data_IF_582023293947
#
_entry.id   IF_582023293947
#
_cell.length_a   1.000
_cell.length_b   1.000
_cell.length_c   1.000
_cell.angle_alpha   90.00
_cell.angle_beta   90.00
_cell.angle_gamma   90.00
#
_symmetry.space_group_name_H-M   'P 1'
#
loop_
_entity.id
_entity.type
_entity.pdbx_description
1 polymer ?
#
# COMPACT_ATOMS: atom_id res chain seq x y z
N UNK A 1 -0.63 -37.59 2.44
CA UNK A 1 -1.45 -36.80 3.78
C UNK A 1 -1.10 -35.12 3.72
N UNK A 2 0.30 -35.04 3.76
CA UNK A 2 0.92 -33.55 3.87
C UNK A 2 0.24 -33.08 2.75
N UNK A 3 0.30 -33.46 1.26
CA UNK A 3 -0.13 -32.82 0.66
C UNK A 3 -1.66 -32.35 0.04
N UNK A 4 -2.47 -33.08 0.91
CA UNK A 4 -3.75 -33.15 1.20
C UNK A 4 -3.48 -31.90 2.11
N UNK A 5 -3.26 -31.94 3.10
CA UNK A 5 -3.42 -30.45 4.13
C UNK A 5 -2.37 -29.61 3.56
N UNK A 6 -1.90 -29.37 2.97
CA UNK A 6 -0.94 -28.25 2.24
C UNK A 6 -2.18 -27.33 0.83
N UNK A 7 -3.15 -28.21 0.45
CA UNK A 7 -4.33 -27.57 -0.34
C UNK A 7 -4.82 -26.30 0.51
N UNK A 8 -4.86 -25.34 -0.82
CA UNK A 8 -5.32 -23.91 -0.03
C UNK A 8 -4.49 -23.38 0.89
N UNK A 9 -3.20 -24.00 1.26
CA UNK A 9 -2.18 -23.09 1.93
C UNK A 9 -1.56 -21.23 1.41
N UNK A 10 -2.01 -21.10 0.19
CA UNK A 10 -2.07 -19.97 -0.09
C UNK A 10 -3.13 -18.68 0.41
N UNK A 11 -3.73 -19.27 0.46
CA UNK A 11 -5.03 -18.38 1.55
C UNK A 11 -4.47 -18.13 2.87
N UNK A 12 -3.43 -19.05 3.45
CA UNK A 12 -4.04 -18.98 5.12
C UNK A 12 -1.83 -18.34 5.54
N UNK A 13 -2.13 -17.53 6.37
CA UNK A 13 -0.74 -16.44 6.66
C UNK A 13 -0.08 -17.26 7.91
N UNK A 14 -1.06 -17.76 8.69
CA UNK A 14 -0.25 -18.57 9.48
C UNK A 14 -1.17 -19.75 9.94
N UNK A 15 -0.57 -21.02 10.33
CA UNK A 15 -0.76 -22.41 11.05
C UNK A 15 -0.68 -22.52 12.50
N UNK A 16 -2.10 -22.96 13.37
CA UNK A 16 -1.21 -23.68 14.26
C UNK A 16 -1.32 -25.14 14.54
N UNK A 17 -0.16 -25.37 14.92
CA UNK A 17 0.35 -27.00 15.23
C UNK A 17 -0.38 -27.81 16.67
N UNK A 18 -1.17 -28.40 16.77
CA UNK A 18 -2.12 -28.61 17.54
C UNK A 18 -1.03 -30.01 18.30
N UNK A 19 -0.73 -29.95 19.69
CA UNK A 19 0.21 -30.59 20.58
C UNK A 19 -0.74 -31.81 20.52
N UNK A 20 -0.99 -33.22 20.12
CA UNK A 20 -1.15 -34.05 19.81
C UNK A 20 -0.71 -35.54 20.85
N UNK A 21 1.09 -35.67 21.03
CA UNK A 21 2.14 -36.24 20.90
C UNK A 21 2.49 -36.39 19.85
N UNK A 22 4.13 -36.31 19.73
CA UNK A 22 5.13 -36.84 18.78
C UNK A 22 4.81 -37.25 16.95
N UNK A 23 4.47 -36.15 16.12
CA UNK A 23 5.13 -36.53 15.07
C UNK A 23 5.86 -34.69 14.56
N UNK A 24 7.16 -34.38 15.58
CA UNK A 24 8.02 -33.59 14.87
C UNK A 24 8.44 -33.48 13.42
N UNK A 25 8.27 -34.45 12.95
CA UNK A 25 8.71 -35.10 11.60
C UNK A 25 7.55 -34.49 10.60
N UNK A 26 6.19 -34.72 10.87
CA UNK A 26 4.99 -34.51 10.21
C UNK A 26 4.58 -33.18 10.13
N UNK A 27 4.84 -32.41 11.08
CA UNK A 27 4.93 -30.86 11.54
C UNK A 27 6.27 -30.21 10.75
N UNK A 28 7.22 -30.69 10.92
CA UNK A 28 8.71 -30.18 10.07
C UNK A 28 8.32 -30.73 8.47
N UNK A 29 8.00 -31.53 7.90
CA UNK A 29 7.88 -31.74 6.66
C UNK A 29 6.42 -30.95 6.33
N UNK A 30 5.20 -30.90 6.69
CA UNK A 30 4.09 -30.06 6.35
C UNK A 30 4.65 -28.49 6.27
N UNK A 31 5.36 -27.66 7.36
CA UNK A 31 6.23 -26.86 7.07
C UNK A 31 6.80 -26.27 6.19
N UNK A 32 7.77 -27.30 5.93
CA UNK A 32 8.68 -26.82 4.68
C UNK A 32 7.94 -27.09 3.58
N UNK A 33 6.67 -27.89 3.62
CA UNK A 33 6.12 -27.77 2.29
C UNK A 33 5.08 -26.57 1.86
N UNK A 34 4.63 -25.94 2.80
CA UNK A 34 3.61 -24.61 2.73
C UNK A 34 4.40 -23.82 2.94
N UNK A 35 5.28 -23.71 3.37
CA UNK A 35 6.49 -22.14 3.41
C UNK A 35 5.56 -21.14 4.24
N UNK A 36 4.90 -21.47 5.19
CA UNK A 36 4.34 -20.86 5.66
C UNK A 36 4.80 -20.42 7.40
N UNK A 37 4.43 -19.27 8.04
CA UNK A 37 4.83 -19.30 9.38
C UNK A 37 3.76 -20.54 10.09
N UNK A 38 4.79 -21.29 10.82
CA UNK A 38 3.68 -21.95 12.33
C UNK A 38 3.75 -21.53 13.73
N UNK A 39 2.66 -22.09 14.17
CA UNK A 39 2.59 -21.49 15.56
C UNK A 39 2.47 -22.32 16.57
N UNK A 40 2.63 -21.93 18.11
CA UNK A 40 1.88 -23.48 18.64
C UNK A 40 1.85 -22.09 19.94
N UNK A 41 0.55 -22.70 20.65
CA UNK A 41 -0.18 -22.63 21.96
C UNK A 41 0.27 -23.32 23.06
N UNK A 42 0.17 -22.87 24.63
CA UNK A 42 0.64 -23.98 25.61
C UNK A 42 2.06 -23.87 25.32
N UNK A 43 2.77 -22.84 25.61
CA UNK A 43 4.39 -23.35 25.71
C UNK A 43 4.74 -24.04 26.41
N UNK A 44 5.53 -25.25 26.07
CA UNK A 44 5.87 -26.08 27.21
C UNK A 44 7.46 -26.46 26.46
N UNK A 45 8.07 -27.52 27.73
CA UNK A 45 9.96 -27.89 27.01
C UNK A 45 10.14 -28.88 25.99
N UNK A 46 8.50 -29.53 25.34
CA UNK A 46 8.64 -30.20 23.91
C UNK A 46 8.45 -28.75 23.04
N UNK A 47 7.71 -27.57 23.46
CA UNK A 47 7.65 -26.57 22.25
C UNK A 47 8.94 -26.08 21.81
N UNK A 48 10.16 -25.50 23.33
CA UNK A 48 11.35 -25.43 23.02
C UNK A 48 12.13 -26.05 22.43
N UNK A 49 12.13 -27.41 22.16
CA UNK A 49 12.60 -28.24 20.82
C UNK A 49 12.55 -28.11 19.51
N UNK A 50 10.82 -27.97 19.51
CA UNK A 50 10.12 -28.04 18.26
C UNK A 50 10.66 -26.68 18.12
N UNK A 51 10.40 -25.62 18.30
CA UNK A 51 11.12 -24.20 17.94
C UNK A 51 12.45 -24.32 17.35
N UNK A 52 13.24 -25.18 18.07
CA UNK A 52 14.74 -25.04 17.99
C UNK A 52 15.04 -25.76 16.10
N UNK A 53 13.93 -26.73 16.61
CA UNK A 53 14.34 -27.41 15.14
C UNK A 53 13.73 -26.56 14.06
N UNK A 54 12.53 -25.88 13.82
CA UNK A 54 12.13 -25.11 12.75
C UNK A 54 13.03 -23.80 12.56
N UNK A 55 13.77 -23.09 13.84
CA UNK A 55 14.40 -22.04 13.45
C UNK A 55 15.69 -22.77 12.85
N UNK A 56 16.57 -23.83 13.11
CA UNK A 56 17.78 -24.41 12.51
C UNK A 56 17.20 -24.82 11.30
N UNK A 57 16.13 -25.24 10.93
CA UNK A 57 15.92 -24.62 9.46
C UNK A 57 15.66 -24.15 8.56
N UNK A 58 15.38 -22.92 8.72
CA UNK A 58 15.37 -21.74 8.58
C UNK A 58 13.76 -21.13 8.03
N UNK A 59 12.58 -21.94 9.35
CA UNK A 59 11.47 -22.00 8.89
C UNK A 59 11.10 -20.85 9.89
N UNK A 60 10.08 -20.17 10.05
CA UNK A 60 9.17 -19.63 10.92
C UNK A 60 8.55 -20.46 11.99
N UNK A 61 8.46 -19.88 12.94
CA UNK A 61 7.40 -20.58 14.03
C UNK A 61 8.08 -19.62 15.58
N UNK A 62 6.85 -19.81 16.30
CA UNK A 62 5.98 -19.30 16.84
C UNK A 62 5.51 -19.59 17.96
N UNK A 63 5.77 -19.66 19.32
CA UNK A 63 5.58 -20.26 20.70
C UNK A 63 4.97 -19.42 21.72
N UNK A 64 3.78 -19.29 21.73
CA UNK A 64 2.57 -18.78 22.77
C UNK A 64 2.08 -19.00 24.22
N UNK A 65 2.26 -18.31 24.60
CA UNK A 65 1.78 -18.60 26.18
C UNK A 65 0.26 -19.16 25.90
N UNK A 66 -0.45 -18.35 25.70
CA UNK A 66 -1.98 -18.51 25.23
C UNK A 66 -2.54 -17.70 23.82
N UNK A 67 -4.03 -17.90 24.02
CA UNK A 67 -4.65 -17.54 22.87
C UNK A 67 -4.49 -15.74 22.82
N UNK A 68 -4.30 -15.27 24.06
CA UNK A 68 -4.72 -14.01 24.35
C UNK A 68 -2.74 -13.38 23.74
N UNK A 69 -2.05 -13.83 24.00
CA UNK A 69 -1.03 -13.36 23.33
C UNK A 69 -0.52 -13.88 21.81
N UNK A 70 -0.77 -14.91 21.36
CA UNK A 70 -1.30 -15.51 19.97
C UNK A 70 -1.92 -14.34 19.79
N UNK A 71 -3.15 -13.86 19.73
CA UNK A 71 -3.79 -12.80 19.18
C UNK A 71 -3.21 -11.40 18.65
N UNK A 72 -2.96 -11.16 20.10
CA UNK A 72 -1.67 -9.96 19.89
C UNK A 72 -0.91 -9.81 19.02
N UNK A 73 -0.04 -11.16 18.74
CA UNK A 73 1.36 -11.32 17.78
C UNK A 73 0.78 -11.20 16.52
N UNK A 74 -0.72 -11.60 16.28
CA UNK A 74 -1.24 -12.15 14.93
C UNK A 74 -1.35 -10.56 14.40
N UNK A 75 -2.02 -9.58 15.21
CA UNK A 75 -1.78 -8.08 14.84
C UNK A 75 -0.87 -7.31 14.13
N UNK A 76 0.50 -7.98 14.68
CA UNK A 76 2.08 -7.62 14.37
C UNK A 76 1.98 -8.29 12.56
N UNK A 77 1.75 -10.06 12.88
CA UNK A 77 1.64 -10.65 11.19
C UNK A 77 1.22 -9.80 10.19
N UNK A 78 -0.13 -9.32 10.52
CA UNK A 78 -0.92 -8.81 10.08
C UNK A 78 -0.88 -7.45 9.20
N UNK A 79 0.12 -6.76 10.01
CA UNK A 79 1.05 -5.73 9.61
C UNK A 79 1.65 -5.84 8.66
N UNK A 80 3.10 -6.73 8.84
CA UNK A 80 3.30 -7.30 7.90
C UNK A 80 2.90 -7.18 6.97
N UNK A 81 1.77 -8.63 6.54
CA UNK A 81 1.17 -8.57 5.33
C UNK A 81 0.77 -7.64 4.61
N UNK A 82 0.35 -6.85 5.22
CA UNK A 82 -0.14 -5.17 4.73
C UNK A 82 0.85 -4.45 3.98
N UNK A 83 1.94 -4.85 5.02
CA UNK A 83 3.03 -3.91 4.42
C UNK A 83 3.93 -4.71 2.92
N UNK A 84 3.79 -5.64 2.87
CA UNK A 84 4.48 -6.65 1.64
C UNK A 84 3.49 -6.78 0.82
N UNK A 85 1.98 -6.46 0.86
CA UNK A 85 1.06 -6.47 -0.37
C UNK A 85 0.87 -4.96 -0.54
N UNK A 86 1.55 -4.20 -0.13
CA UNK A 86 1.21 -2.56 -0.33
C UNK A 86 2.23 -2.07 -1.57
N UNK A 87 1.38 -1.58 -2.86
CA UNK A 87 2.12 -1.14 -3.48
C UNK A 87 1.96 0.36 -3.82
N UNK A 88 3.29 1.11 -3.86
CA UNK A 88 3.10 2.54 -3.63
C UNK A 88 3.12 3.30 -5.23
N UNK A 89 2.28 4.02 -5.68
CA UNK A 89 2.31 4.86 -6.63
C UNK A 89 3.36 6.24 -6.22
N UNK A 90 4.33 5.99 -7.07
CA UNK A 90 5.33 7.33 -6.56
C UNK A 90 4.85 8.29 -7.56
N UNK A 91 4.47 9.49 -7.72
CA UNK A 91 4.37 10.13 -8.35
C UNK A 91 5.33 11.31 -8.52
N UNK A 92 6.38 11.27 -8.97
CA UNK A 92 7.88 11.83 -9.08
C UNK A 92 8.43 12.41 -10.39
N UNK A 93 9.06 14.07 -10.31
CA UNK A 93 9.21 14.62 -11.59
C UNK A 93 10.23 14.21 -12.88
N UNK A 94 11.11 12.75 -12.06
CA UNK A 94 11.93 11.73 -12.87
C UNK A 94 11.53 10.58 -12.31
N UNK A 95 11.84 9.71 -13.22
CA UNK A 95 11.10 8.10 -13.25
C UNK A 95 13.10 7.68 -12.10
N UNK A 96 13.91 8.53 -12.21
CA UNK A 96 14.96 7.74 -11.35
C UNK A 96 15.11 7.58 -10.08
N UNK A 97 15.72 6.53 -9.16
CA UNK A 97 15.54 6.52 -8.05
C UNK A 97 16.26 7.72 -7.22
N UNK A 98 16.73 8.48 -7.85
CA UNK A 98 17.37 9.49 -7.23
C UNK A 98 17.15 10.63 -7.10
N UNK A 99 16.04 11.17 -6.39
CA UNK A 99 15.74 12.76 -6.39
C UNK A 99 16.64 13.72 -6.07
N UNK A 100 17.23 14.67 -6.35
CA UNK A 100 18.03 15.46 -6.39
C UNK A 100 18.17 16.44 -5.17
N UNK A 101 16.72 16.47 -5.10
CA UNK A 101 15.86 17.62 -4.00
C UNK A 101 15.92 17.08 -2.49
N UNK A 102 15.70 16.07 -2.02
CA UNK A 102 15.80 15.67 -0.95
C UNK A 102 16.95 14.91 -0.22
N UNK A 103 16.82 15.26 1.25
CA UNK A 103 18.10 14.42 1.77
C UNK A 103 17.58 12.93 2.12
N UNK A 104 16.20 12.66 2.45
CA UNK A 104 15.62 11.69 2.53
C UNK A 104 15.46 10.56 1.43
N UNK A 105 16.15 11.48 0.17
CA UNK A 105 15.68 9.83 -0.81
C UNK A 105 16.80 9.59 -1.24
N UNK A 106 17.44 9.05 -0.33
CA UNK A 106 19.06 8.22 -0.01
C UNK A 106 18.47 6.97 0.28
N UNK A 107 17.68 6.61 0.11
CA UNK A 107 16.93 5.21 0.56
C UNK A 107 16.65 4.48 -0.58
N UNK A 108 17.46 3.41 -1.02
CA UNK A 108 17.55 2.15 -2.06
C UNK A 108 16.05 1.68 -1.86
N UNK A 109 15.58 1.73 -2.91
CA UNK A 109 13.63 1.49 -3.11
C UNK A 109 14.05 -0.10 -3.14
N UNK A 110 14.87 -0.60 -3.83
CA UNK A 110 15.01 -2.31 -3.84
C UNK A 110 15.56 -2.99 -2.14
N UNK A 111 15.79 -1.60 -1.50
CA UNK A 111 16.04 -2.81 -0.14
C UNK A 111 14.91 -2.58 0.89
N UNK A 112 14.04 -1.44 0.66
CA UNK A 112 12.85 -1.45 0.86
C UNK A 112 11.86 -2.63 0.26
N UNK A 113 12.01 -2.79 -1.00
CA UNK A 113 11.60 -4.18 -1.24
C UNK A 113 11.89 -5.65 -0.82
N UNK A 114 12.97 -5.80 -0.19
CA UNK A 114 14.31 -6.98 0.01
C UNK A 114 13.74 -6.90 1.51
N UNK A 115 13.33 -5.42 2.42
CA UNK A 115 12.93 -5.74 3.76
C UNK A 115 11.80 -6.40 3.90
N UNK A 116 10.77 -5.31 3.23
CA UNK A 116 9.27 -5.36 3.52
C UNK A 116 8.16 -5.94 2.36
N UNK A 117 8.97 -5.93 1.35
CA UNK A 117 7.85 -6.92 0.30
C UNK A 117 7.22 -5.80 -0.76
N UNK A 118 7.35 -4.56 0.29
CA UNK A 118 6.98 -3.44 -0.53
C UNK A 118 7.38 -2.99 -1.82
N UNK A 119 6.31 -2.77 -2.87
CA UNK A 119 6.91 -2.27 -4.12
C UNK A 119 6.57 -0.97 -4.61
N UNK A 120 7.49 -0.44 -5.70
CA UNK A 120 7.04 1.08 -5.70
C UNK A 120 7.17 1.30 -7.43
N UNK A 121 5.72 1.94 -7.63
CA UNK A 121 5.89 2.12 -9.01
C UNK A 121 6.00 3.50 -9.07
N UNK A 122 7.10 3.98 -10.34
CA UNK A 122 7.02 5.28 -10.81
C UNK A 122 6.08 5.61 -11.57
N UNK A 123 5.62 6.69 -11.78
CA UNK A 123 5.08 7.67 -12.78
C UNK A 123 5.37 9.24 -12.65
N UNK A 124 5.01 9.45 -13.75
CA UNK A 124 5.94 11.09 -14.10
C UNK A 124 4.70 12.09 -13.41
N UNK A 125 5.63 12.90 -12.52
CA UNK A 125 4.06 13.96 -12.22
C UNK A 125 3.63 14.72 -13.08
N UNK A 126 4.43 14.69 -13.86
CA UNK A 126 3.66 15.55 -15.25
C UNK A 126 2.89 14.93 -15.91
N UNK A 127 2.94 13.79 -16.43
CA UNK A 127 2.05 13.21 -16.86
C UNK A 127 0.35 13.27 -15.60
N UNK A 128 0.66 12.43 -14.28
CA UNK A 128 -0.26 12.66 -13.50
C UNK A 128 -1.45 14.09 -13.56
N UNK A 129 -0.46 15.02 -13.61
CA UNK A 129 -0.97 16.60 -13.23
C UNK A 129 -1.72 16.91 -14.46
N UNK A 130 -1.41 16.27 -16.05
CA UNK A 130 -1.86 16.66 -17.03
C UNK A 130 -3.38 15.90 -17.25
N UNK A 131 -3.26 14.59 -16.61
CA UNK A 131 -4.28 13.69 -16.81
C UNK A 131 -5.46 14.45 -15.94
N UNK A 132 -5.20 15.31 -15.40
CA UNK A 132 -6.20 15.88 -14.28
C UNK A 132 -7.04 16.91 -15.25
N UNK A 133 -7.60 16.61 -16.13
CA UNK A 133 -8.20 17.61 -17.01
C UNK A 133 -9.59 16.29 -17.19
N UNK A 134 -10.34 17.73 -17.64
CA UNK A 134 -11.80 16.67 -18.67
C UNK A 134 -11.57 16.44 -19.95
N UNK A 135 -10.22 17.69 -20.65
CA UNK A 135 -10.24 17.39 -21.81
C UNK A 135 -9.36 16.36 -22.26
N UNK A 136 -9.27 15.70 -23.07
CA UNK A 136 -7.68 14.47 -23.25
C UNK A 136 -6.68 15.17 -24.13
N UNK A 137 -5.97 16.62 -23.79
CA UNK A 137 -4.54 17.19 -24.79
C UNK A 137 -3.73 16.22 -24.91
N UNK A 138 -3.81 15.32 -24.53
CA UNK A 138 -2.32 14.45 -24.03
C UNK A 138 -2.32 13.27 -25.25
N UNK A 139 -3.33 13.41 -25.71
CA UNK A 139 -3.15 11.99 -26.65
C UNK A 139 -2.19 11.63 -27.30
N UNK A 140 -1.69 12.36 -27.92
CA UNK A 140 -0.11 12.17 -29.02
C UNK A 140 0.55 12.07 -28.09
N UNK A 141 0.90 12.33 -26.90
CA UNK A 141 1.97 12.08 -25.62
C UNK A 141 1.84 11.06 -24.80
N UNK A 142 1.06 10.98 -24.39
CA UNK A 142 0.28 9.97 -23.58
C UNK A 142 1.27 8.13 -23.66
N UNK A 143 1.63 7.54 -23.28
CA UNK A 143 2.17 6.27 -23.35
C UNK A 143 1.19 5.29 -23.55
N UNK A 144 0.66 4.76 -24.93
CA UNK A 144 -0.09 3.65 -25.25
C UNK A 144 -0.56 2.49 -23.93
N UNK A 145 -2.01 2.81 -24.49
CA UNK A 145 -2.47 2.37 -22.88
C UNK A 145 -2.91 2.91 -22.04
N UNK A 146 -2.80 4.52 -21.86
CA UNK A 146 -3.04 4.68 -20.52
C UNK A 146 -4.33 6.08 -21.29
N UNK A 147 -5.30 6.13 -22.26
CA UNK A 147 -6.42 6.39 -22.84
C UNK A 147 -7.14 6.19 -21.38
N UNK A 148 -8.21 7.13 -21.59
CA UNK A 148 -9.43 6.82 -20.39
C UNK A 148 -8.65 7.26 -18.82
N UNK A 149 -7.21 7.80 -18.45
CA UNK A 149 -7.51 8.49 -17.27
C UNK A 149 -8.03 9.64 -16.74
N UNK A 150 -8.09 10.26 -17.99
CA UNK A 150 -9.09 11.73 -17.77
C UNK A 150 -10.37 11.74 -17.26
N UNK A 151 -10.50 12.71 -16.19
CA UNK A 151 -11.72 13.11 -15.73
C UNK A 151 -12.90 13.10 -16.96
N UNK A 152 -13.97 12.19 -16.36
CA UNK A 152 -14.87 12.44 -17.45
C UNK A 152 -16.61 13.14 -16.73
N UNK A 153 -17.33 13.56 -17.49
CA UNK A 153 -18.79 14.10 -17.35
C UNK A 153 -19.26 13.46 -16.20
N UNK A 154 -19.34 12.28 -15.83
CA UNK A 154 -19.74 11.47 -14.57
C UNK A 154 -18.66 11.84 -13.70
N UNK A 155 -17.80 11.84 -13.76
CA UNK A 155 -16.84 12.12 -12.51
C UNK A 155 -16.87 13.43 -12.15
N UNK A 156 -17.05 14.77 -13.26
CA UNK A 156 -17.23 15.81 -12.85
C UNK A 156 -18.49 15.88 -11.87
N UNK A 157 -19.92 15.14 -11.73
CA UNK A 157 -21.01 15.09 -11.30
C UNK A 157 -20.73 14.91 -9.82
N UNK A 158 -19.65 13.62 -9.57
CA UNK A 158 -19.88 13.29 -8.50
C UNK A 158 -18.42 14.14 -7.65
N UNK A 159 -17.52 15.01 -8.46
CA UNK A 159 -16.37 16.01 -8.02
C UNK A 159 -17.25 17.16 -7.36
N UNK A 160 -18.22 17.59 -7.87
CA UNK A 160 -19.27 19.01 -7.83
C UNK A 160 -19.95 18.03 -6.34
N UNK A 161 -20.81 17.38 -6.06
CA UNK A 161 -21.15 17.07 -4.81
C UNK A 161 -20.31 16.38 -3.91
N UNK A 162 -19.08 16.09 -4.26
CA UNK A 162 -18.23 15.39 -2.68
C UNK A 162 -17.77 17.13 -2.34
N UNK A 163 -17.79 17.60 -3.41
CA UNK A 163 -16.94 18.88 -3.26
C UNK A 163 -17.67 20.01 -2.45
N UNK A 164 -19.30 19.92 -2.50
CA UNK A 164 -20.30 20.56 -1.64
C UNK A 164 -20.28 19.91 -0.80
N UNK A 165 -20.18 19.01 0.01
CA UNK A 165 -20.21 18.06 1.35
C UNK A 165 -19.18 18.16 1.69
N UNK A 166 -17.98 17.98 1.06
CA UNK A 166 -16.64 18.76 1.97
C UNK A 166 -16.55 20.20 2.63
N UNK A 167 -17.39 21.08 1.79
CA UNK A 167 -17.49 22.70 2.26
C UNK A 167 -18.43 22.11 3.14
N UNK A 168 -20.01 22.11 3.69
CA UNK A 168 -20.71 21.49 4.45
C UNK A 168 -20.47 20.98 5.21
N UNK A 169 -19.03 20.34 5.58
CA UNK A 169 -19.05 19.25 6.82
C UNK A 169 -17.75 19.89 6.89
N UNK A 170 -17.32 20.54 6.91
CA UNK A 170 -15.91 21.87 7.35
C UNK A 170 -16.81 22.81 8.59
N UNK A 171 -15.91 22.93 10.06
CA UNK A 171 -16.45 23.84 10.82
C UNK A 171 -16.06 25.19 10.22
N UNK A 172 -14.66 25.51 9.35
CA UNK A 172 -14.40 26.66 8.87
C UNK A 172 -13.75 26.64 7.14
N UNK A 173 -14.50 26.55 6.65
CA UNK A 173 -14.16 26.88 5.27
C UNK A 173 -13.60 28.18 4.46
N UNK A 174 -12.54 28.48 4.49
CA UNK A 174 -11.57 30.13 4.38
C UNK A 174 -11.49 30.35 2.05
N UNK A 175 -11.61 28.89 2.30
CA UNK A 175 -10.97 28.73 0.03
C UNK A 175 -12.46 29.12 -0.71
N UNK A 176 -12.58 29.27 -1.96
CA UNK A 176 -13.89 29.34 -2.38
C UNK A 176 -14.33 28.02 -2.70
N UNK A 177 -14.89 27.66 -3.59
CA UNK A 177 -15.53 26.60 -3.87
C UNK A 177 -14.57 25.73 -4.96
N UNK A 178 -14.49 26.83 -5.78
CA UNK A 178 -13.64 26.41 -6.88
C UNK A 178 -12.32 25.84 -6.37
N UNK A 179 -11.54 26.07 -5.60
CA UNK A 179 -10.90 25.89 -5.33
C UNK A 179 -10.36 24.70 -4.46
N UNK A 180 -11.76 24.06 -3.52
CA UNK A 180 -11.47 22.83 -3.26
C UNK A 180 -12.48 22.24 -4.47
N UNK A 181 -13.01 22.29 -5.15
CA UNK A 181 -12.84 21.44 -6.75
C UNK A 181 -11.81 21.07 -7.52
N UNK A 182 -11.15 22.16 -8.10
CA UNK A 182 -10.10 21.54 -7.63
C UNK A 182 -8.79 20.67 -7.27
N UNK A 183 -9.30 20.53 -5.79
CA UNK A 183 -8.10 19.37 -4.91
C UNK A 183 -8.68 18.51 -5.40
N UNK A 184 -10.26 18.00 -5.47
CA UNK A 184 -10.89 16.64 -5.26
C UNK A 184 -10.75 16.49 -6.46
N UNK A 185 -10.76 17.40 -7.79
CA UNK A 185 -10.45 16.59 -9.10
C UNK A 185 -9.09 16.35 -8.92
N UNK A 186 -8.33 16.47 -8.66
CA UNK A 186 -6.51 16.02 -8.38
C UNK A 186 -6.86 14.47 -7.65
N UNK A 187 -8.03 14.34 -6.76
CA UNK A 187 -8.14 13.26 -6.30
C UNK A 187 -8.49 11.94 -6.60
N UNK A 188 -9.85 12.64 -7.56
CA UNK A 188 -10.57 11.56 -8.25
C UNK A 188 -9.09 11.15 -9.66
N UNK A 189 -7.91 12.19 -10.53
CA UNK A 189 -6.90 12.03 -11.08
C UNK A 189 -6.15 10.48 -10.09
N UNK A 190 -6.44 11.16 -9.22
CA UNK A 190 -4.73 10.15 -8.46
C UNK A 190 -5.53 8.61 -8.29
N UNK A 191 -6.84 8.30 -8.00
CA UNK A 191 -7.19 7.35 -8.11
C UNK A 191 -7.78 6.30 -9.11
N UNK A 192 -7.77 6.94 -10.30
CA UNK A 192 -7.51 6.46 -11.91
C UNK A 192 -6.12 6.38 -12.06
N UNK A 193 -4.96 6.89 -11.33
CA UNK A 193 -3.89 6.46 -11.63
C UNK A 193 -3.24 5.02 -10.65
N UNK A 194 -4.06 5.24 -9.62
CA UNK A 194 -4.01 3.75 -8.69
C UNK A 194 -4.49 2.66 -9.22
N UNK A 195 -5.61 2.74 -9.42
CA UNK A 195 -6.55 1.77 -10.18
C UNK A 195 -5.21 1.29 -11.50
N UNK A 196 -4.81 1.74 -12.23
CA UNK A 196 -4.40 1.72 -13.43
C UNK A 196 -3.24 0.61 -13.38
N UNK A 197 -2.77 1.39 -12.04
CA UNK A 197 -1.03 0.57 -11.51
C UNK A 197 -1.50 -0.25 -10.49
N UNK A 198 -2.59 -0.75 -10.33
CA UNK A 198 -3.22 -1.90 -9.27
C UNK A 198 -2.54 -1.38 -8.06
N UNK A 199 -1.97 0.07 -7.39
CA UNK A 199 -1.62 0.40 -6.14
C UNK A 199 -2.91 0.79 -5.25
N UNK A 200 -1.89 0.55 -4.20
CA UNK A 200 -3.01 1.14 -2.78
C UNK A 200 -2.61 1.54 -1.54
N UNK A 201 -1.13 2.57 -2.55
CA UNK A 201 -0.20 3.85 -1.68
C UNK A 201 -0.14 4.85 -2.59
N UNK A 202 -0.04 5.68 -2.81
CA UNK A 202 0.33 7.31 -2.82
C UNK A 202 1.08 7.87 -1.84
N UNK A 203 2.43 8.80 -3.11
CA UNK A 203 3.03 9.64 -2.41
C UNK A 203 3.76 10.28 -3.90
N UNK A 204 3.54 11.58 -3.51
CA UNK A 204 4.06 12.71 -4.42
C UNK A 204 5.38 13.56 -3.53
N UNK A 205 6.53 14.33 -4.47
CA UNK A 205 7.75 15.34 -3.95
C UNK A 205 6.73 16.46 -3.82
N UNK A 206 6.04 17.00 -2.77
CA UNK A 206 5.40 18.08 -3.04
C UNK A 206 6.28 19.01 -2.85
N UNK A 207 7.20 19.27 -2.05
CA UNK A 207 8.14 20.81 -2.16
C UNK A 207 8.80 20.39 -3.83
N UNK A 208 8.79 19.76 -4.49
CA UNK A 208 9.76 19.95 -6.13
C UNK A 208 8.12 20.43 -6.50
N UNK A 209 6.99 19.71 -6.51
CA UNK A 209 5.87 20.42 -7.13
C UNK A 209 5.73 21.26 -7.06
N UNK A 210 5.92 22.06 -5.86
CA UNK A 210 5.53 23.39 -5.44
C UNK A 210 6.54 24.16 -5.93
N UNK A 211 7.90 23.89 -5.76
CA UNK A 211 9.05 25.24 -6.15
C UNK A 211 8.91 24.74 -8.04
N UNK A 212 8.56 24.08 -8.57
CA UNK A 212 8.24 24.31 -10.35
C UNK A 212 7.41 24.58 -10.67
N UNK A 213 6.28 25.25 -9.24
CA UNK A 213 4.88 26.08 -9.66
C UNK A 213 3.94 25.82 -10.56
N UNK A 214 3.95 23.81 -10.60
CA UNK A 214 3.07 23.06 -11.51
C UNK A 214 1.64 22.79 -10.70
N UNK A 215 2.05 22.98 -9.53
CA UNK A 215 0.82 22.90 -8.32
C UNK A 215 -0.41 23.86 -8.78
N UNK A 216 0.76 25.57 -8.39
CA UNK A 216 0.09 26.67 -9.06
C UNK A 216 -0.60 26.76 -10.09
N UNK A 217 -0.04 25.81 -11.05
CA UNK A 217 -1.12 26.07 -12.77
C UNK A 217 -2.02 25.34 -12.73
N UNK A 218 -2.19 24.46 -11.76
CA UNK A 218 -3.53 23.40 -11.45
C UNK A 218 -4.58 24.33 -10.17
N UNK A 219 -4.27 24.69 -9.47
CA UNK A 219 -4.71 25.87 -8.78
C UNK A 219 -5.35 24.61 -6.92
N UNK A 220 -4.41 24.33 -7.15
CA UNK A 220 -4.35 22.59 -6.02
C UNK A 220 -3.08 22.65 -5.26
N UNK A 221 -3.20 21.88 -4.44
CA UNK A 221 -2.20 21.61 -3.19
C UNK A 221 -2.54 20.10 -3.20
N UNK A 222 -1.50 19.30 -3.02
CA UNK A 222 -1.72 18.05 -2.39
C UNK A 222 -1.94 17.72 -1.33
N UNK A 223 -2.03 18.42 -0.11
CA UNK A 223 -2.23 18.01 1.34
C UNK A 223 -3.88 17.52 1.59
N UNK A 224 -5.20 17.81 0.63
CA UNK A 224 -6.11 17.53 0.97
C UNK A 224 -6.15 16.26 -0.12
N UNK A 225 -5.24 16.30 -0.80
CA UNK A 225 -5.32 14.38 -1.01
C UNK A 225 -4.96 13.48 -0.61
N UNK A 226 -3.82 13.76 0.08
CA UNK A 226 -3.33 12.79 1.11
C UNK A 226 -4.35 12.77 2.31
N UNK A 227 -5.09 13.63 2.74
CA UNK A 227 -6.12 13.70 3.56
C UNK A 227 -7.37 12.75 3.15
N UNK A 228 -7.36 13.24 2.15
CA UNK A 228 -8.90 11.96 1.29
C UNK A 228 -8.06 10.61 1.66
N UNK A 229 -7.10 10.77 0.69
CA UNK A 229 -6.68 9.06 0.61
C UNK A 229 -6.72 8.74 1.93
N UNK A 230 -5.95 8.95 2.92
CA UNK A 230 -6.35 8.28 4.41
C UNK A 230 -7.29 8.48 5.04
N UNK A 231 -8.18 9.04 4.49
CA UNK A 231 -9.84 8.49 5.48
C UNK A 231 -10.36 7.17 4.31
N UNK A 232 -10.45 7.33 3.17
CA UNK A 232 -10.63 6.12 2.24
C UNK A 232 -9.62 4.62 2.71
N UNK A 233 -8.95 4.99 3.21
CA UNK A 233 -7.99 3.39 3.90
C UNK A 233 -6.83 3.36 2.70
N UNK A 234 -6.10 4.21 2.32
CA UNK A 234 -5.38 4.23 0.87
C UNK A 234 -4.23 5.50 1.51
N UNK A 235 -2.98 4.68 2.12
CA UNK A 235 -1.79 5.29 3.00
C UNK A 235 -1.21 6.37 1.71
N UNK A 236 -1.27 7.54 2.19
CA UNK A 236 -0.72 8.97 1.36
C UNK A 236 -0.37 9.76 2.25
N UNK A 237 1.45 9.97 1.59
CA UNK A 237 2.16 11.46 2.25
C UNK A 237 2.57 11.77 1.12
N UNK A 238 3.42 13.51 1.45
CA UNK A 238 3.97 13.38 0.89
C UNK A 238 5.55 13.45 1.16
#
# INVERSE_FOLDING_TARGET
>A
MIDKLAEGSEEVDLYFIGYASRPYDLALEFAQRVGKPCAITQACCASAITSAEFLARGLEFYSFEDWEDATEYMTVLRARKVMKDSKILAATRMTSTVSVSAPDSIIDPEKITERFGTRIRYVSAHELLDQISYDDPMENYCTPGRKGLNLTAEDEKIIDKETDELIAGAEECEMTREMVKKSVEANYGIQKFLDAYESNCFTAPCPDLCATRRLNQKQFTMCLNHSLNNEQGIPSAC
#
